data_IF_920343608031
#
_entry.id   IF_920343608031
#
_cell.length_a   1.000
_cell.length_b   1.000
_cell.length_c   1.000
_cell.angle_alpha   90.00
_cell.angle_beta   90.00
_cell.angle_gamma   90.00
#
_symmetry.space_group_name_H-M   'P 1'
#
loop_
_entity.id
_entity.type
_entity.pdbx_description
1 polymer ?
#
# COMPACT_ATOMS: atom_id res chain seq x y z
N UNK A 1 4.64 -14.44 -20.74
CA UNK A 1 4.87 -14.38 -19.24
C UNK A 1 4.22 -13.46 -18.57
N UNK A 2 3.42 -14.08 -18.23
CA UNK A 2 2.99 -13.28 -16.69
C UNK A 2 4.17 -12.34 -16.18
N UNK A 3 3.83 -11.75 -16.33
CA UNK A 3 4.32 -10.00 -15.78
C UNK A 3 3.51 -9.78 -14.19
N UNK A 4 3.69 -10.88 -13.41
CA UNK A 4 3.47 -10.76 -12.28
C UNK A 4 3.98 -9.74 -11.41
N UNK A 5 3.81 -8.68 -11.56
CA UNK A 5 3.98 -7.33 -10.75
C UNK A 5 4.63 -8.03 -9.62
N UNK A 6 5.73 -8.12 -9.39
CA UNK A 6 6.27 -8.51 -8.32
C UNK A 6 6.37 -7.36 -7.25
N UNK A 7 4.91 -7.33 -6.58
CA UNK A 7 4.43 -5.99 -5.46
C UNK A 7 5.89 -6.75 -4.32
N UNK A 8 6.74 -5.60 -4.69
CA UNK A 8 7.99 -5.09 -3.31
C UNK A 8 7.82 -5.72 -2.35
N UNK A 9 8.64 -6.18 -1.73
CA UNK A 9 8.66 -6.43 -0.11
C UNK A 9 8.29 -5.49 0.54
N UNK A 10 8.48 -4.50 0.77
CA UNK A 10 7.47 -3.29 1.41
C UNK A 10 6.18 -3.45 1.28
N UNK A 11 5.63 -3.43 -0.07
CA UNK A 11 4.14 -3.69 -0.44
C UNK A 11 3.77 -4.60 0.30
N UNK A 12 4.25 -5.81 0.59
CA UNK A 12 3.51 -7.15 1.04
C UNK A 12 3.67 -6.95 2.77
N UNK A 13 4.76 -6.05 3.15
CA UNK A 13 4.74 -5.50 4.56
C UNK A 13 4.04 -4.96 4.89
N UNK A 14 3.53 -3.68 4.07
CA UNK A 14 1.72 -2.25 4.14
C UNK A 14 0.84 -3.83 4.22
N UNK A 15 0.31 -4.82 3.24
CA UNK A 15 -0.83 -5.58 3.55
C UNK A 15 -0.40 -6.08 4.71
N UNK A 16 0.87 -6.92 5.22
CA UNK A 16 0.59 -7.00 6.50
C UNK A 16 0.18 -6.35 7.56
N UNK A 17 0.96 -5.43 7.63
CA UNK A 17 0.69 -4.68 8.83
C UNK A 17 -0.96 -4.03 8.65
N UNK A 18 -1.62 -3.42 7.19
CA UNK A 18 -2.80 -3.44 7.30
C UNK A 18 -3.81 -3.84 7.73
N UNK A 19 -3.47 -5.50 7.19
CA UNK A 19 -4.66 -6.41 7.52
C UNK A 19 -4.43 -6.64 9.35
N UNK A 20 -3.26 -6.89 10.01
CA UNK A 20 -3.31 -6.69 11.05
C UNK A 20 -3.85 -5.46 12.05
N UNK A 21 -4.10 -4.42 11.73
CA UNK A 21 -4.50 -2.87 12.18
C UNK A 21 -5.88 -3.02 11.48
N UNK A 22 -6.02 -3.41 10.60
CA UNK A 22 -7.61 -2.80 9.60
C UNK A 22 -7.27 -2.06 8.53
N UNK A 23 -6.50 -0.68 9.21
CA UNK A 23 -5.94 0.37 8.36
C UNK A 23 -4.71 0.55 8.28
N UNK A 24 -4.28 1.62 7.26
CA UNK A 24 -2.75 2.05 6.91
C UNK A 24 -2.63 4.15 6.72
N UNK A 25 -1.68 4.05 7.48
CA UNK A 25 -1.73 5.85 7.28
C UNK A 25 -0.81 5.91 5.94
N UNK A 26 -1.30 7.04 5.49
CA UNK A 26 -0.62 7.78 4.42
C UNK A 26 1.05 7.72 4.64
N UNK A 27 1.26 8.21 6.05
CA UNK A 27 2.66 8.02 6.22
C UNK A 27 3.24 6.24 5.88
N UNK A 28 2.62 5.62 6.81
CA UNK A 28 3.20 4.66 6.55
C UNK A 28 3.02 3.62 5.27
N UNK A 29 2.01 4.13 4.56
CA UNK A 29 2.37 3.98 2.83
C UNK A 29 3.32 4.67 1.95
N UNK A 30 4.08 6.09 1.86
CA UNK A 30 4.98 6.92 1.82
C UNK A 30 6.10 6.26 2.52
N UNK A 31 6.25 5.87 3.75
CA UNK A 31 7.26 5.37 4.45
C UNK A 31 7.77 3.61 3.65
N UNK A 32 6.90 3.50 3.43
CA UNK A 32 7.40 1.80 2.44
C UNK A 32 7.02 1.67 1.08
N UNK A 33 6.95 3.27 0.56
CA UNK A 33 6.44 3.05 -1.08
C UNK A 33 7.81 2.72 -1.21
N UNK A 34 7.91 1.77 -2.59
CA UNK A 34 9.37 1.44 -3.15
C UNK A 34 9.86 2.32 -3.91
N UNK A 35 10.78 3.03 -4.45
CA UNK A 35 11.20 3.86 -5.44
C UNK A 35 10.59 3.59 -6.68
N UNK A 36 10.44 2.40 -6.72
CA UNK A 36 9.63 1.93 -8.31
C UNK A 36 8.71 2.77 -8.49
N UNK A 37 7.92 3.20 -7.35
CA UNK A 37 6.39 3.59 -7.49
C UNK A 37 6.55 5.15 -7.55
N UNK A 38 6.43 6.20 -8.40
CA UNK A 38 7.18 7.02 -8.82
C UNK A 38 6.09 8.05 -9.77
N UNK A 39 4.85 7.46 -10.04
CA UNK A 39 3.82 7.83 -10.89
C UNK A 39 2.26 7.87 -10.40
N UNK A 40 1.94 8.93 -10.22
CA UNK A 40 0.19 8.84 -9.64
C UNK A 40 -0.13 7.30 -10.06
N UNK A 41 -0.18 7.26 -11.27
CA UNK A 41 -0.84 5.99 -11.71
C UNK A 41 -0.37 4.73 -10.45
N UNK A 42 0.74 4.50 -10.18
CA UNK A 42 1.20 3.50 -9.40
C UNK A 42 1.05 3.40 -8.36
N UNK A 43 0.60 4.64 -7.47
CA UNK A 43 0.08 5.00 -5.73
C UNK A 43 -1.61 4.69 -6.24
N UNK A 44 -2.29 4.62 -7.03
CA UNK A 44 -3.30 4.32 -7.39
C UNK A 44 -3.80 3.18 -7.44
N UNK A 45 -2.96 1.94 -8.38
CA UNK A 45 -2.88 0.75 -8.31
C UNK A 45 -2.69 0.10 -6.86
N UNK A 46 -1.41 0.51 -6.06
CA UNK A 46 -1.68 0.36 -4.36
C UNK A 46 -2.97 0.73 -3.38
N UNK A 47 -3.46 1.62 -3.77
CA UNK A 47 -4.02 2.35 -2.90
C UNK A 47 -5.51 1.36 -3.48
N UNK A 48 -5.83 0.65 -4.83
CA UNK A 48 -6.79 -0.45 -4.87
C UNK A 48 -6.29 -1.58 -4.28
N UNK A 49 -5.04 -1.86 -4.55
CA UNK A 49 -4.63 -3.49 -3.95
C UNK A 49 -5.05 -2.96 -2.34
N UNK A 50 -4.22 -2.02 -1.76
CA UNK A 50 -5.44 -1.64 0.14
C UNK A 50 -6.89 -2.17 0.00
N UNK A 51 -7.52 -1.47 -0.81
CA UNK A 51 -9.32 -1.63 -0.67
C UNK A 51 -9.33 -3.05 -0.95
N UNK A 52 -8.91 -3.26 -2.30
CA UNK A 52 -8.91 -4.87 -2.44
C UNK A 52 -9.21 -5.97 -1.30
N UNK A 53 -7.72 -5.69 0.06
CA UNK A 53 -7.61 -6.36 1.04
C UNK A 53 -8.02 -6.01 2.48
N UNK A 54 -9.11 -5.32 1.90
CA UNK A 54 -10.40 -4.31 3.45
C UNK A 54 -9.30 -3.98 4.00
N UNK A 55 -8.31 -3.04 3.50
CA UNK A 55 -7.57 -2.14 4.21
C UNK A 55 -7.68 -0.78 3.96
N UNK A 56 -8.32 -0.19 5.26
CA UNK A 56 -8.70 1.07 5.37
C UNK A 56 -7.61 2.16 4.97
N UNK A 57 -7.57 3.43 4.01
CA UNK A 57 -6.32 4.94 4.21
C UNK A 57 -6.89 5.55 4.76
N UNK A 58 -6.54 5.96 6.05
CA UNK A 58 -6.59 7.12 7.06
C UNK A 58 -5.09 7.91 6.38
N UNK A 59 -5.63 9.82 6.71
CA UNK A 59 -4.42 10.26 6.89
C UNK A 59 -3.75 10.51 7.53
N UNK A 60 -3.78 10.30 8.91
CA UNK A 60 -2.95 9.78 10.18
C UNK A 60 -3.98 8.76 11.16
N UNK A 61 -3.43 8.57 12.23
CA UNK A 61 -4.09 7.90 13.23
C UNK A 61 -5.04 9.04 13.97
N UNK A 62 -4.75 10.58 13.96
CA UNK A 62 -5.28 11.56 14.27
C UNK A 62 -6.76 11.66 13.89
N UNK A 63 -7.71 11.21 13.83
CA UNK A 63 -9.14 11.33 13.59
C UNK A 63 -9.93 10.95 14.34
#
# INVERSE_FOLDING_TARGET
MSNKKTYSKEIQKLITMGKSKGYLTYDEINNALPDDITSPDDLEDVMDLFSEKDIQLIESEEE
#
